data_IF_957761828007
#
_entry.id   IF_957761828007
#
_cell.length_a   1.000
_cell.length_b   1.000
_cell.length_c   1.000
_cell.angle_alpha   90.00
_cell.angle_beta   90.00
_cell.angle_gamma   90.00
#
_symmetry.space_group_name_H-M   'P 1'
#
loop_
_entity.id
_entity.type
_entity.pdbx_description
1 polymer ?
#
# COMPACT_ATOMS: atom_id res chain seq x y z
N UNK A 1 -30.50 11.50 -19.36
CA UNK A 1 -29.79 11.60 -18.29
C UNK A 1 -28.84 10.46 -17.72
N UNK A 2 -29.94 9.16 -18.19
CA UNK A 2 -28.97 7.60 -17.48
C UNK A 2 -27.01 7.91 -18.37
N UNK A 3 -27.18 8.40 -19.56
CA UNK A 3 -25.67 8.38 -20.20
C UNK A 3 -24.52 9.47 -19.09
N UNK A 4 -25.47 10.78 -18.61
CA UNK A 4 -24.92 11.78 -17.96
C UNK A 4 -24.15 11.09 -16.72
N UNK A 5 -25.43 10.14 -15.72
CA UNK A 5 -25.24 9.36 -14.63
C UNK A 5 -23.95 8.48 -14.87
N UNK A 6 -24.07 7.59 -15.77
CA UNK A 6 -23.10 6.63 -16.41
C UNK A 6 -21.92 7.11 -16.18
N UNK A 7 -21.31 8.40 -16.83
CA UNK A 7 -20.56 8.67 -17.38
C UNK A 7 -19.58 9.36 -15.91
N UNK A 8 -20.41 10.15 -14.62
CA UNK A 8 -20.45 10.17 -13.92
C UNK A 8 -19.61 9.20 -13.06
N UNK A 9 -20.29 8.10 -12.86
CA UNK A 9 -19.85 7.19 -12.27
C UNK A 9 -18.73 6.45 -12.74
N UNK A 10 -19.03 6.31 -13.91
CA UNK A 10 -17.07 5.76 -14.60
C UNK A 10 -16.21 6.68 -13.77
N UNK A 11 -16.22 7.84 -13.92
CA UNK A 11 -15.45 9.04 -13.09
C UNK A 11 -14.96 8.61 -12.21
N UNK A 12 -16.29 8.83 -11.27
CA UNK A 12 -15.75 8.26 -9.94
C UNK A 12 -14.81 6.53 -9.67
N UNK A 13 -15.63 6.29 -10.55
CA UNK A 13 -14.80 4.78 -10.31
C UNK A 13 -13.54 4.58 -10.33
N UNK A 14 -13.23 5.39 -11.38
CA UNK A 14 -11.79 5.36 -12.10
C UNK A 14 -10.90 6.10 -11.12
N UNK A 15 -11.15 7.35 -10.83
CA UNK A 15 -10.68 8.05 -9.44
C UNK A 15 -10.62 7.49 -8.00
N UNK A 16 -11.45 6.14 -7.79
CA UNK A 16 -11.13 5.40 -6.58
C UNK A 16 -10.22 4.56 -7.09
N UNK A 17 -10.12 3.55 -8.01
CA UNK A 17 -9.19 2.79 -8.69
C UNK A 17 -6.96 3.73 -8.61
N UNK A 18 -7.41 4.79 -9.14
CA UNK A 18 -6.55 5.68 -9.05
C UNK A 18 -5.77 6.17 -7.33
N UNK A 19 -6.91 6.28 -6.59
CA UNK A 19 -5.96 7.17 -5.45
C UNK A 19 -6.28 5.86 -4.20
N UNK A 20 -6.76 4.61 -4.22
CA UNK A 20 -6.34 3.83 -3.73
C UNK A 20 -5.08 3.37 -3.09
N UNK A 21 -3.82 3.15 -4.17
CA UNK A 21 -2.56 3.08 -3.96
C UNK A 21 -1.93 3.96 -3.12
N UNK A 22 -2.77 5.32 -3.07
CA UNK A 22 -2.16 6.65 -1.98
C UNK A 22 -2.56 6.07 -0.94
N UNK A 23 -3.72 5.76 -0.33
CA UNK A 23 -3.95 5.51 0.92
C UNK A 23 -3.25 3.97 1.37
N UNK A 24 -3.23 2.88 0.58
CA UNK A 24 -2.34 1.71 1.12
C UNK A 24 -1.07 1.98 1.51
N UNK A 25 -0.02 3.56 0.86
CA UNK A 25 1.11 3.71 0.65
C UNK A 25 1.36 4.47 2.65
N UNK A 26 0.18 4.94 2.64
CA UNK A 26 0.21 5.98 3.85
C UNK A 26 0.67 5.28 5.60
N UNK A 27 0.71 3.76 5.15
CA UNK A 27 1.48 3.35 6.67
C UNK A 27 3.05 2.88 6.38
N UNK A 28 3.55 3.32 5.61
CA UNK A 28 4.72 2.84 5.41
C UNK A 28 6.07 2.96 6.20
N UNK A 29 6.50 2.57 6.79
CA UNK A 29 8.18 2.52 8.12
C UNK A 29 8.98 2.26 6.86
N UNK A 30 10.08 3.17 7.12
CA UNK A 30 11.59 2.95 6.02
C UNK A 30 12.47 3.00 7.47
N UNK A 31 12.86 1.62 7.03
CA UNK A 31 13.72 1.16 8.18
C UNK A 31 15.52 1.11 7.54
N UNK A 32 16.01 2.33 7.84
CA UNK A 32 17.72 2.40 7.44
C UNK A 32 18.67 1.41 8.46
N UNK A 33 19.32 0.43 7.73
CA UNK A 33 20.24 -0.58 7.80
C UNK A 33 21.33 -0.78 7.12
N UNK A 34 22.72 -1.25 7.69
CA UNK A 34 23.87 -1.51 7.09
C UNK A 34 23.79 -3.32 7.44
N UNK A 35 22.76 -4.15 7.40
CA UNK A 35 23.16 -5.46 7.67
C UNK A 35 23.46 -5.90 6.81
N UNK A 36 23.77 -6.96 6.80
CA UNK A 36 24.50 -7.71 5.40
C UNK A 36 24.11 -9.91 5.61
N UNK A 37 24.09 -10.33 4.91
CA UNK A 37 23.85 -11.79 5.17
C UNK A 37 22.85 -12.37 6.04
N UNK A 38 23.07 -12.84 7.03
CA UNK A 38 22.45 -13.82 8.73
C UNK A 38 21.67 -12.35 9.44
N UNK A 39 22.25 -11.21 9.08
CA UNK A 39 21.71 -10.25 10.57
C UNK A 39 20.71 -9.78 9.07
N UNK A 40 20.81 -9.46 7.70
CA UNK A 40 19.25 -8.98 7.64
C UNK A 40 18.33 -9.80 7.44
N UNK A 41 18.81 -11.13 7.28
CA UNK A 41 17.37 -12.71 7.48
C UNK A 41 16.99 -12.40 9.07
N UNK A 42 17.55 -12.26 10.12
CA UNK A 42 17.44 -12.41 11.53
C UNK A 42 16.04 -10.66 11.37
N UNK A 43 16.74 -9.80 10.59
CA UNK A 43 16.09 -8.50 10.98
C UNK A 43 14.42 -8.59 10.31
N UNK A 44 14.56 -9.54 8.96
CA UNK A 44 13.02 -9.73 7.98
C UNK A 44 12.42 -10.82 8.84
N UNK A 45 12.95 -11.78 9.43
CA UNK A 45 12.29 -12.74 10.62
C UNK A 45 11.82 -11.91 12.03
N UNK A 46 12.51 -11.16 12.15
CA UNK A 46 11.60 -10.05 13.34
C UNK A 46 10.58 -9.15 12.97
N UNK A 47 10.82 -8.69 11.34
CA UNK A 47 9.69 -7.60 11.14
C UNK A 47 8.31 -8.05 10.39
N UNK A 48 8.80 -9.43 9.81
CA UNK A 48 6.98 -10.32 9.75
C UNK A 48 6.25 -10.88 10.12
N UNK A 49 5.95 -10.75 11.70
CA UNK A 49 4.96 -10.42 12.47
C UNK A 49 3.89 -9.26 12.76
N UNK A 50 4.97 -7.81 12.52
CA UNK A 50 4.72 -6.56 12.69
C UNK A 50 3.96 -6.28 11.69
N UNK A 51 3.99 -6.66 10.24
CA UNK A 51 3.62 -6.75 9.30
C UNK A 51 2.41 -7.21 8.97
N UNK A 52 2.39 -8.59 9.57
CA UNK A 52 0.73 -9.59 9.72
C UNK A 52 0.06 -8.88 10.45
N UNK A 53 0.39 -7.85 11.41
CA UNK A 53 -0.75 -7.56 12.51
C UNK A 53 -1.24 -5.88 11.66
N UNK A 54 -0.47 -5.59 10.83
CA UNK A 54 -0.65 -4.31 10.23
C UNK A 54 -1.66 -4.09 8.92
#
# INVERSE_FOLDING_TARGET
>A
MLKKISFVILVLLLIGMLTSSVFAASNTLTILGVWTGAEAEAFNKMVAPFEADT
#
